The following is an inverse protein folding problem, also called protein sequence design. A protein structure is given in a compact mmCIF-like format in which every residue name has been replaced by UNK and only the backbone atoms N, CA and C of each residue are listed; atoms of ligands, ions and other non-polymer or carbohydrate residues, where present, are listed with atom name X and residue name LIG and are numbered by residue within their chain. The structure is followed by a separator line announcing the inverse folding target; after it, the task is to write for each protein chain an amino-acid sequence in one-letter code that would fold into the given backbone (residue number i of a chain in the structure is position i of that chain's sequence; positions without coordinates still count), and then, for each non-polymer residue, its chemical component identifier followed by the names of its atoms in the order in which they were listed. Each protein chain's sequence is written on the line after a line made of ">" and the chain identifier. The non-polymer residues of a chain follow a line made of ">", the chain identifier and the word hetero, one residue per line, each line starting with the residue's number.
data_IF_695772030368
#
_entry.id   IF_695772030368
#
_cell.length_a   1.000
_cell.length_b   1.000
_cell.length_c   1.000
_cell.angle_alpha   90.00
_cell.angle_beta   90.00
_cell.angle_gamma   90.00
#
_symmetry.space_group_name_H-M   'P 1'
#
loop_
_entity.id
_entity.type
_entity.pdbx_description
1 polymer ?
#
# COMPACT_ATOMS: atom_id res chain seq x y z
N UNK A 1 -21.70 -8.01 70.20
CA UNK A 1 -20.49 -8.73 68.97
C UNK A 1 -21.51 -7.48 67.88
N UNK A 2 -20.82 -6.56 67.50
CA UNK A 2 -19.66 -5.73 67.29
C UNK A 2 -18.23 -6.78 66.23
N UNK A 3 -18.80 -6.33 64.74
CA UNK A 3 -17.59 -6.58 63.92
C UNK A 3 -17.66 -5.31 63.23
N UNK A 4 -16.11 -4.31 63.73
CA UNK A 4 -16.19 -3.46 62.76
C UNK A 4 -14.23 -3.60 61.95
N UNK A 5 -14.32 -3.01 61.00
CA UNK A 5 -12.41 -2.89 60.59
C UNK A 5 -12.15 -3.47 59.67
N UNK A 6 -11.82 -3.99 58.98
CA UNK A 6 -10.43 -2.61 58.47
C UNK A 6 -9.04 -2.89 58.41
N UNK A 7 -9.00 -3.71 56.86
CA UNK A 7 -7.97 -3.93 56.49
C UNK A 7 -7.27 -2.67 55.67
N UNK A 8 -6.22 -2.03 56.29
CA UNK A 8 -5.22 -1.11 55.62
C UNK A 8 -3.63 -1.74 55.98
N UNK A 9 -3.17 -1.99 55.08
CA UNK A 9 -1.71 -1.65 55.01
C UNK A 9 -0.60 -2.26 55.73
N UNK A 10 0.11 -3.16 55.05
CA UNK A 10 1.58 -2.70 54.64
C UNK A 10 2.45 -3.36 53.80
N UNK A 11 3.29 -3.15 53.30
CA UNK A 11 4.71 -3.74 52.29
C UNK A 11 4.80 -5.12 51.97
N UNK A 12 5.64 -4.92 51.09
CA UNK A 12 6.44 -4.58 50.24
C UNK A 12 7.67 -5.30 49.17
N UNK A 13 7.39 -5.41 48.13
CA UNK A 13 8.57 -6.10 47.30
C UNK A 13 8.49 -5.62 46.00
N UNK A 14 9.15 -4.34 45.65
CA UNK A 14 10.32 -4.17 45.12
C UNK A 14 9.80 -5.13 43.94
N UNK A 15 9.07 -4.06 42.70
CA UNK A 15 10.15 -3.17 41.80
C UNK A 15 10.97 -4.32 41.03
N UNK A 16 11.07 -5.36 39.86
CA UNK A 16 11.71 -4.58 38.76
C UNK A 16 11.66 -5.31 37.58
N UNK A 17 11.31 -4.27 36.68
CA UNK A 17 10.84 -4.18 35.32
C UNK A 17 12.14 -5.35 34.43
N UNK A 18 11.75 -6.22 34.05
CA UNK A 18 12.47 -7.33 32.56
C UNK A 18 12.29 -6.77 31.16
N UNK A 19 13.04 -5.95 31.31
CA UNK A 19 12.66 -4.91 29.89
C UNK A 19 14.52 -5.68 29.39
N UNK A 20 13.87 -6.35 28.26
CA UNK A 20 15.26 -7.04 27.70
C UNK A 20 15.44 -6.13 26.39
N UNK A 21 17.03 -5.40 26.60
CA UNK A 21 17.44 -4.01 25.55
C UNK A 21 18.57 -5.21 24.88
N UNK A 22 18.36 -5.27 23.86
CA UNK A 22 19.28 -5.72 22.80
C UNK A 22 20.35 -4.99 22.58
N UNK A 23 21.56 -5.52 23.67
CA UNK A 23 22.52 -4.56 23.61
C UNK A 23 23.44 -4.96 22.38
N UNK A 24 23.87 -4.00 21.37
CA UNK A 24 25.14 -4.29 20.65
C UNK A 24 26.23 -4.45 20.94
N UNK A 25 26.93 -4.84 21.63
CA UNK A 25 28.05 -4.73 21.86
C UNK A 25 29.12 -4.46 20.75
N UNK A 26 30.18 -3.35 20.96
CA UNK A 26 31.25 -3.54 20.27
C UNK A 26 32.38 -4.07 21.03
N UNK A 27 32.68 -5.50 20.42
CA UNK A 27 34.27 -6.35 21.09
C UNK A 27 35.43 -5.50 20.26
N UNK A 28 35.98 -4.75 21.20
CA UNK A 28 37.39 -4.19 20.44
C UNK A 28 38.25 -5.79 20.94
N UNK A 29 38.75 -5.99 19.66
CA UNK A 29 39.88 -7.67 20.18
C UNK A 29 41.08 -7.10 19.27
N UNK A 30 41.75 -7.27 20.89
CA UNK A 30 43.14 -6.70 20.69
C UNK A 30 44.21 -8.04 19.98
N UNK A 31 44.77 -7.88 18.76
CA UNK A 31 45.11 -8.61 18.03
C UNK A 31 47.14 -8.83 18.39
N UNK A 32 47.41 -10.18 18.66
CA UNK A 32 48.50 -10.69 19.30
C UNK A 32 49.53 -10.78 17.96
N UNK A 33 50.59 -10.09 18.29
CA UNK A 33 51.77 -9.89 17.47
C UNK A 33 52.40 -11.37 17.75
N UNK A 34 52.09 -12.82 16.46
CA UNK A 34 52.51 -13.78 16.21
C UNK A 34 53.20 -13.48 14.94
N UNK A 35 55.04 -13.77 15.28
CA UNK A 35 55.84 -13.81 14.63
C UNK A 35 55.59 -15.15 13.51
N UNK A 36 55.66 -15.21 12.61
CA UNK A 36 55.87 -15.89 11.55
C UNK A 36 56.45 -16.32 10.70
N UNK A 37 58.20 -16.84 10.25
CA UNK A 37 59.26 -16.93 9.64
C UNK A 37 58.71 -17.13 8.38
N UNK A 38 58.99 -16.41 7.23
CA UNK A 38 58.61 -16.56 5.83
C UNK A 38 58.88 -17.96 4.74
N UNK A 39 57.90 -17.74 4.33
CA UNK A 39 58.15 -18.22 2.40
C UNK A 39 57.81 -17.43 1.59
N UNK A 40 58.83 -17.00 0.73
CA UNK A 40 58.65 -17.02 -0.39
C UNK A 40 58.03 -15.80 -1.41
N UNK A 41 58.53 -14.87 -1.96
CA UNK A 41 57.79 -13.80 -2.70
C UNK A 41 57.75 -14.10 -3.81
N UNK A 42 56.93 -15.33 -4.41
CA UNK A 42 56.11 -15.50 -6.14
C UNK A 42 55.26 -14.71 -6.31
N UNK A 43 56.14 -12.70 -6.08
CA UNK A 43 55.52 -12.25 -6.82
C UNK A 43 54.84 -12.36 -8.46
N UNK A 44 54.27 -12.59 -9.02
CA UNK A 44 53.93 -13.12 -10.33
C UNK A 44 54.08 -11.58 -10.76
N UNK A 45 55.06 -11.27 -11.54
CA UNK A 45 54.49 -10.12 -12.22
C UNK A 45 54.11 -10.21 -13.17
N UNK A 46 52.23 -9.60 -12.75
CA UNK A 46 51.78 -9.64 -14.75
C UNK A 46 52.71 -8.35 -14.90
N UNK A 47 53.29 -9.37 -16.47
CA UNK A 47 54.00 -8.98 -17.40
C UNK A 47 53.00 -7.57 -17.65
N UNK A 48 52.93 -6.36 -17.50
CA UNK A 48 52.22 -5.30 -18.86
C UNK A 48 52.64 -5.75 -20.10
N UNK A 49 51.37 -6.58 -20.40
CA UNK A 49 52.19 -6.16 -22.16
C UNK A 49 52.28 -5.04 -22.59
N UNK A 50 53.28 -4.34 -23.41
CA UNK A 50 53.10 -3.26 -24.32
C UNK A 50 51.94 -2.91 -24.91
N UNK A 51 50.92 -2.48 -24.66
CA UNK A 51 49.41 -2.07 -25.52
C UNK A 51 50.16 -1.43 -26.54
N UNK A 52 50.20 -2.48 -27.75
CA UNK A 52 50.10 -1.93 -28.86
C UNK A 52 49.30 -0.94 -28.96
N UNK A 53 49.77 0.15 -29.62
CA UNK A 53 48.72 1.60 -30.01
C UNK A 53 48.73 0.88 -31.35
N UNK A 54 47.45 0.54 -31.57
CA UNK A 54 47.11 -0.11 -32.53
C UNK A 54 46.18 1.28 -33.19
N UNK A 55 46.49 2.23 -34.29
CA UNK A 55 45.47 3.22 -34.45
C UNK A 55 43.86 2.34 -34.93
N UNK A 56 42.76 3.17 -34.80
CA UNK A 56 41.45 2.77 -35.40
C UNK A 56 41.61 3.25 -36.82
N UNK A 57 40.81 2.65 -38.06
CA UNK A 57 40.47 2.98 -39.04
C UNK A 57 39.34 4.12 -39.06
N UNK A 58 38.75 5.36 -40.33
CA UNK A 58 38.11 5.65 -40.08
C UNK A 58 37.34 4.91 -40.36
N UNK A 59 37.04 3.91 -41.32
CA UNK A 59 35.97 2.83 -41.58
C UNK A 59 35.31 2.03 -40.50
N UNK A 60 36.44 1.82 -39.82
CA UNK A 60 35.73 1.07 -38.41
C UNK A 60 34.99 1.86 -37.30
N UNK A 61 35.35 3.25 -37.67
CA UNK A 61 34.45 4.57 -37.01
C UNK A 61 33.08 4.75 -37.28
N UNK A 62 32.91 4.85 -38.61
CA UNK A 62 32.08 4.64 -39.27
C UNK A 62 31.17 3.53 -39.41
N UNK A 63 31.51 2.23 -39.41
CA UNK A 63 30.67 1.36 -39.28
C UNK A 63 30.29 1.14 -37.80
N UNK A 64 30.82 1.47 -36.75
CA UNK A 64 30.58 1.21 -35.03
C UNK A 64 29.82 2.69 -34.88
N UNK A 65 29.59 3.54 -35.01
CA UNK A 65 29.06 4.82 -35.31
C UNK A 65 27.33 4.38 -35.55
N UNK A 66 27.23 3.66 -37.42
CA UNK A 66 26.32 3.54 -38.28
C UNK A 66 25.46 2.68 -37.29
N UNK A 67 26.19 1.32 -36.21
CA UNK A 67 25.70 0.50 -35.86
C UNK A 67 24.72 0.33 -34.39
N UNK A 68 25.99 2.07 -33.83
CA UNK A 68 25.05 2.66 -32.38
C UNK A 68 23.45 3.29 -32.92
N UNK A 69 23.54 3.86 -34.58
CA UNK A 69 22.87 4.83 -34.60
C UNK A 69 21.43 4.03 -34.92
N UNK A 70 21.24 2.82 -35.50
CA UNK A 70 20.33 2.03 -36.21
C UNK A 70 19.88 1.43 -34.39
N UNK A 71 20.97 1.38 -33.79
CA UNK A 71 20.06 0.07 -32.54
C UNK A 71 19.90 1.31 -31.43
N UNK A 72 20.12 2.60 -31.66
CA UNK A 72 19.85 3.43 -30.95
C UNK A 72 17.75 3.90 -30.93
N UNK A 73 17.58 3.88 -32.65
CA UNK A 73 16.78 3.96 -33.27
C UNK A 73 15.43 2.58 -32.31
N UNK A 74 16.01 1.77 -32.08
CA UNK A 74 15.47 0.42 -31.94
C UNK A 74 14.54 1.08 -30.28
N UNK A 75 15.27 1.30 -29.84
CA UNK A 75 15.48 1.05 -28.24
C UNK A 75 14.32 2.33 -27.41
N UNK A 76 13.84 3.33 -27.85
CA UNK A 76 12.80 3.85 -27.34
C UNK A 76 11.43 3.58 -27.54
N UNK A 77 10.92 2.86 -28.49
CA UNK A 77 9.66 3.02 -28.18
C UNK A 77 9.10 1.96 -27.18
N UNK A 78 9.27 1.36 -26.58
CA UNK A 78 9.02 0.62 -25.44
C UNK A 78 8.81 0.93 -23.85
N UNK A 79 9.58 2.63 -23.93
CA UNK A 79 9.42 2.95 -22.56
C UNK A 79 8.31 2.98 -22.50
N UNK A 80 7.48 4.49 -22.99
CA UNK A 80 6.15 4.42 -22.33
C UNK A 80 5.18 3.49 -22.92
N UNK A 81 5.01 2.43 -23.66
CA UNK A 81 3.94 1.25 -23.49
C UNK A 81 4.33 0.59 -22.24
N UNK A 82 5.29 0.07 -21.70
CA UNK A 82 5.84 -0.40 -20.07
C UNK A 82 5.44 0.76 -19.35
N UNK A 83 5.30 2.10 -18.94
CA UNK A 83 5.07 2.77 -18.01
C UNK A 83 3.37 2.75 -18.11
N UNK A 84 2.65 2.95 -19.33
CA UNK A 84 1.19 3.05 -19.78
C UNK A 84 0.68 1.58 -19.15
N UNK A 85 1.44 0.30 -19.20
CA UNK A 85 1.26 -0.96 -19.04
C UNK A 85 1.08 -0.76 -17.11
N UNK A 86 2.25 -0.97 -16.69
CA UNK A 86 2.52 -0.58 -15.27
C UNK A 86 0.90 -0.02 -14.38
N UNK A 87 0.60 1.36 -15.23
CA UNK A 87 -0.39 2.23 -14.54
C UNK A 87 -1.64 1.75 -14.79
N UNK A 88 -2.08 0.90 -15.82
CA UNK A 88 -3.22 0.01 -15.94
C UNK A 88 -3.59 -1.05 -14.84
N UNK A 89 -2.16 -1.77 -14.34
CA UNK A 89 -2.21 -2.36 -13.42
C UNK A 89 -2.40 -2.10 -12.39
N UNK A 90 -1.80 -1.24 -12.21
CA UNK A 90 -1.88 -0.40 -10.75
C UNK A 90 -3.50 0.06 -10.70
N UNK A 91 -4.13 0.51 -11.49
CA UNK A 91 -5.37 1.12 -11.76
C UNK A 91 -6.55 0.32 -11.42
N UNK A 92 -6.18 -1.00 -12.54
CA UNK A 92 -7.36 -2.09 -12.11
C UNK A 92 -7.23 -2.79 -10.56
N UNK A 93 -5.88 -3.12 -10.01
CA UNK A 93 -5.17 -3.26 -8.53
C UNK A 93 -6.23 -2.40 -7.84
N UNK A 94 -6.44 -0.93 -7.57
CA UNK A 94 -6.39 -0.12 -6.80
C UNK A 94 -7.99 -0.10 -6.80
N UNK A 95 -8.67 0.00 -8.10
CA UNK A 95 -10.20 -0.21 -8.34
C UNK A 95 -10.41 -1.87 -7.54
N UNK A 96 -10.27 -2.95 -7.75
CA UNK A 96 -10.14 -3.65 -7.48
C UNK A 96 -10.34 -3.95 -5.65
N UNK A 97 -9.38 -3.47 -4.88
CA UNK A 97 -9.43 -3.45 -3.47
C UNK A 97 -10.17 -2.47 -2.63
N UNK A 98 -10.28 -0.96 -3.64
CA UNK A 98 -11.66 -0.04 -3.15
C UNK A 98 -12.74 -1.05 -3.18
N UNK A 99 -13.11 -1.82 -4.57
CA UNK A 99 -14.98 -2.84 -4.84
C UNK A 99 -14.64 -3.41 -3.92
N UNK A 100 -13.60 -4.49 -3.80
CA UNK A 100 -14.18 -5.10 -2.31
C UNK A 100 -14.11 -4.67 -0.87
N UNK A 101 -13.36 -3.31 -0.96
CA UNK A 101 -13.55 -2.90 0.71
C UNK A 101 -15.45 -2.11 0.80
N UNK A 102 -15.91 -1.97 -0.15
CA UNK A 102 -17.09 -1.91 -0.45
C UNK A 102 -18.15 -2.50 -0.10
N UNK A 103 -17.46 -3.75 -1.07
CA UNK A 103 -18.70 -5.07 -0.98
C UNK A 103 -18.83 -5.90 0.75
N UNK A 104 -17.25 -5.62 1.38
CA UNK A 104 -17.11 -6.08 2.97
C UNK A 104 -17.90 -5.65 3.77
N UNK A 105 -17.91 -3.90 3.27
CA UNK A 105 -18.59 -3.20 3.70
C UNK A 105 -20.04 -2.88 4.14
N UNK A 106 -20.64 -3.48 2.82
CA UNK A 106 -21.67 -3.84 2.04
C UNK A 106 -22.53 -4.72 3.39
N UNK A 107 -21.61 -6.21 3.27
CA UNK A 107 -21.78 -6.84 4.00
C UNK A 107 -22.32 -7.13 5.64
N UNK A 108 -21.15 -6.31 6.23
CA UNK A 108 -21.39 -6.02 7.26
C UNK A 108 -22.32 -4.85 8.12
N UNK A 109 -22.93 -3.73 7.28
CA UNK A 109 -23.35 -3.01 7.47
C UNK A 109 -24.60 -2.24 6.43
N UNK A 110 -25.16 -4.09 5.83
CA UNK A 110 -26.11 -4.00 5.22
C UNK A 110 -27.25 -3.50 5.79
N UNK A 111 -28.69 -2.57 5.13
CA UNK A 111 -29.80 -2.60 5.40
C UNK A 111 -30.39 -2.26 4.25
N UNK A 112 -31.82 -2.61 4.22
CA UNK A 112 -33.00 -1.97 3.26
C UNK A 112 -33.81 -0.81 3.62
N UNK A 113 -33.95 0.08 3.79
CA UNK A 113 -34.59 1.44 3.93
C UNK A 113 -34.47 1.13 5.89
N UNK A 114 -35.04 1.14 6.37
CA UNK A 114 -35.47 0.98 7.90
C UNK A 114 -35.00 -0.68 8.86
N UNK A 115 -35.07 -1.40 7.63
CA UNK A 115 -34.81 -3.17 7.95
C UNK A 115 -32.98 -2.93 7.83
N UNK A 116 -32.77 -2.95 9.21
CA UNK A 116 -31.42 -3.53 9.34
C UNK A 116 -30.69 -4.95 9.21
N UNK A 117 -29.75 -5.67 8.26
CA UNK A 117 -29.94 -6.65 8.09
C UNK A 117 -28.10 -7.23 8.38
N UNK A 118 -27.04 -5.91 8.04
CA UNK A 118 -26.03 -6.59 8.71
C UNK A 118 -25.64 -6.65 10.21
N UNK A 119 -25.03 -7.43 10.42
CA UNK A 119 -24.63 -7.72 11.76
C UNK A 119 -23.80 -6.91 12.70
N UNK A 120 -23.34 -5.53 11.50
CA UNK A 120 -22.93 -4.36 12.47
C UNK A 120 -23.81 -3.30 12.54
N UNK A 121 -24.76 -3.16 11.97
CA UNK A 121 -25.50 -2.23 11.56
C UNK A 121 -26.93 -2.38 12.58
N UNK A 122 -27.17 -4.03 12.78
CA UNK A 122 -27.90 -4.46 14.11
C UNK A 122 -27.68 -3.97 15.15
N UNK A 123 -26.38 -3.81 15.59
CA UNK A 123 -25.43 -4.12 17.03
C UNK A 123 -25.29 -2.54 17.12
N UNK A 124 -25.40 -1.45 15.79
CA UNK A 124 -24.99 0.12 16.26
C UNK A 124 -26.15 0.54 15.49
N UNK A 125 -27.33 0.48 15.74
CA UNK A 125 -28.44 1.34 15.02
C UNK A 125 -28.38 2.88 14.57
N UNK A 126 -28.09 3.42 15.48
CA UNK A 126 -27.65 4.92 14.95
C UNK A 126 -26.57 5.44 14.31
N UNK A 127 -25.39 4.11 14.50
CA UNK A 127 -24.34 4.83 13.74
C UNK A 127 -24.80 4.02 12.32
N UNK A 128 -25.11 2.62 12.25
CA UNK A 128 -25.81 2.41 10.59
C UNK A 128 -26.41 3.49 9.83
N UNK A 129 -27.70 3.99 10.48
CA UNK A 129 -28.21 5.64 9.79
C UNK A 129 -27.21 6.94 9.30
N UNK A 130 -26.34 7.00 10.13
CA UNK A 130 -25.21 7.96 9.59
C UNK A 130 -24.33 7.34 8.47
N UNK A 131 -23.59 6.47 8.70
CA UNK A 131 -22.47 5.72 7.72
C UNK A 131 -23.09 5.51 6.34
N UNK A 132 -24.46 4.84 6.60
CA UNK A 132 -24.63 3.69 4.79
C UNK A 132 -26.06 4.83 5.09
N UNK A 133 -26.09 4.60 3.58
CA UNK A 133 -27.35 5.12 2.80
C UNK A 133 -28.70 3.97 2.91
N UNK A 134 -29.63 4.34 2.23
CA UNK A 134 -30.71 3.43 2.43
C UNK A 134 -30.73 2.59 2.01
N UNK A 135 -29.75 2.11 1.25
CA UNK A 135 -29.44 0.98 0.78
C UNK A 135 -28.28 -0.22 1.44
N UNK A 136 -27.95 0.34 2.34
CA UNK A 136 -26.71 -0.17 3.08
C UNK A 136 -25.13 0.11 2.36
N UNK A 137 -25.15 1.17 1.63
CA UNK A 137 -23.84 1.59 0.84
C UNK A 137 -23.46 2.48 1.72
N UNK A 138 -21.54 2.67 2.17
CA UNK A 138 -21.31 3.86 2.33
C UNK A 138 -21.71 5.37 1.82
N UNK A 139 -22.00 6.14 2.32
CA UNK A 139 -21.79 7.57 2.24
C UNK A 139 -20.88 8.37 1.51
N UNK A 140 -19.80 7.90 1.64
CA UNK A 140 -18.58 8.54 1.43
C UNK A 140 -17.39 7.46 1.97
N UNK A 141 -16.25 7.99 0.69
CA UNK A 141 -15.01 6.64 0.63
C UNK A 141 -14.32 6.76 2.13
N UNK A 142 -14.60 7.80 3.05
CA UNK A 142 -13.97 8.17 4.24
C UNK A 142 -14.58 6.99 5.32
N UNK A 143 -15.78 6.74 5.03
CA UNK A 143 -16.40 5.74 5.95
C UNK A 143 -15.55 4.69 6.05
N UNK A 144 -14.72 4.02 4.90
CA UNK A 144 -13.97 3.10 5.03
C UNK A 144 -12.15 2.75 5.85
N UNK A 145 -12.42 4.38 5.91
CA UNK A 145 -11.13 4.38 6.61
C UNK A 145 -10.66 4.58 8.31
N UNK A 146 -12.40 4.33 8.84
CA UNK A 146 -12.56 4.30 10.15
C UNK A 146 -13.96 4.79 10.48
N UNK A 147 -14.83 3.52 11.36
CA UNK A 147 -16.19 3.87 11.72
C UNK A 147 -15.72 3.99 13.00
N UNK A 148 -16.54 5.17 14.18
CA UNK A 148 -16.94 5.15 15.23
C UNK A 148 -17.47 3.84 15.82
N UNK A 149 -17.68 2.83 16.65
CA UNK A 149 -17.97 1.79 16.64
C UNK A 149 -19.13 2.55 18.46
N UNK A 150 -20.64 2.35 18.15
CA UNK A 150 -21.36 3.01 19.48
C UNK A 150 -21.18 2.08 21.04
N UNK A 151 -21.27 0.58 20.13
CA UNK A 151 -21.35 -0.66 21.20
C UNK A 151 -20.40 -0.85 22.19
N UNK A 152 -21.15 -1.98 23.05
CA UNK A 152 -20.60 -2.15 24.29
C UNK A 152 -19.19 -3.20 23.48
N UNK A 153 -19.00 -3.97 22.39
CA UNK A 153 -17.91 -4.52 21.93
C UNK A 153 -16.26 -4.01 22.10
N UNK A 154 -16.82 -2.65 22.26
CA UNK A 154 -15.41 -1.57 22.12
C UNK A 154 -14.17 -1.84 23.31
N UNK A 155 -14.99 -1.99 24.45
CA UNK A 155 -14.51 -2.64 25.39
C UNK A 155 -13.44 -4.11 25.53
N UNK A 156 -14.11 -5.08 24.16
CA UNK A 156 -13.32 -6.22 24.93
C UNK A 156 -11.80 -6.13 23.78
N UNK A 157 -11.84 -5.35 22.57
CA UNK A 157 -10.65 -5.73 22.05
C UNK A 157 -9.75 -4.35 21.80
N UNK A 158 -10.31 -3.05 22.69
CA UNK A 158 -9.48 -2.16 22.67
C UNK A 158 -9.51 -1.25 21.18
N UNK A 159 -10.15 -1.59 20.42
CA UNK A 159 -10.37 -0.78 19.44
C UNK A 159 -12.13 -0.40 18.91
N UNK A 160 -12.05 0.87 19.22
CA UNK A 160 -12.85 1.68 18.74
C UNK A 160 -13.29 2.35 17.79
N UNK A 161 -12.47 2.10 16.93
CA UNK A 161 -12.29 1.96 15.19
C UNK A 161 -12.86 0.83 14.24
N UNK A 162 -13.80 0.46 13.44
CA UNK A 162 -13.27 -0.40 12.21
C UNK A 162 -13.08 0.10 11.32
N UNK A 163 -11.89 -0.69 10.44
CA UNK A 163 -10.81 0.02 9.09
C UNK A 163 -11.85 -0.88 8.39
N UNK A 164 -11.62 -0.74 6.90
CA UNK A 164 -11.77 -1.38 5.76
C UNK A 164 -10.38 -0.98 5.13
N UNK A 165 -10.37 -0.24 4.56
CA UNK A 165 -9.08 0.29 3.95
C UNK A 165 -7.80 1.23 4.99
N UNK A 166 -6.83 0.93 4.74
CA UNK A 166 -5.40 1.23 5.58
C UNK A 166 -5.47 2.79 5.03
N UNK A 167 -5.46 3.10 3.85
CA UNK A 167 -5.66 4.32 3.24
C UNK A 167 -6.15 4.39 2.04
N UNK A 168 -6.45 5.27 1.64
CA UNK A 168 -7.16 5.74 0.05
C UNK A 168 -6.33 5.50 -1.26
N UNK A 169 -5.95 4.71 -1.74
CA UNK A 169 -5.11 4.60 -2.86
C UNK A 169 -5.37 5.63 -3.70
N UNK A 170 -4.12 6.14 -4.62
CA UNK A 170 -4.19 7.45 -5.40
C UNK A 170 -4.55 6.59 -6.61
N UNK A 171 -5.18 7.21 -7.56
CA UNK A 171 -5.11 7.06 -9.27
C UNK A 171 -3.78 6.81 -9.59
N UNK A 172 -3.48 5.54 -10.27
CA UNK A 172 -2.11 6.10 -10.82
C UNK A 172 -1.64 7.12 -12.24
N UNK A 173 -3.34 7.38 -12.60
CA UNK A 173 -3.34 8.27 -13.99
C UNK A 173 -3.28 10.06 -13.36
N UNK A 174 -4.02 10.22 -12.61
CA UNK A 174 -3.82 11.53 -12.33
C UNK A 174 -3.03 11.91 -10.59
N UNK A 175 -2.48 10.84 -10.53
CA UNK A 175 -1.50 10.94 -9.42
C UNK A 175 -2.35 11.41 -8.00
N UNK A 176 -3.61 11.79 -8.14
CA UNK A 176 -4.44 12.14 -6.76
C UNK A 176 -5.40 11.26 -6.35
N UNK A 177 -6.32 11.43 -4.93
CA UNK A 177 -7.13 10.50 -4.71
C UNK A 177 -8.98 10.99 -5.17
N UNK A 178 -8.68 11.52 -6.56
CA UNK A 178 -10.33 11.87 -6.88
C UNK A 178 -10.88 10.97 -8.10
N UNK A 179 -11.72 10.16 -7.55
CA UNK A 179 -12.32 9.14 -7.75
C UNK A 179 -13.55 9.36 -7.91
N UNK A 180 -14.29 9.28 -9.07
CA UNK A 180 -15.57 9.35 -9.70
C UNK A 180 -16.44 8.26 -9.05
N UNK A 181 -17.03 8.40 -8.57
CA UNK A 181 -18.41 7.74 -8.04
C UNK A 181 -19.97 7.42 -8.60
N UNK A 182 -20.65 6.05 -8.64
CA UNK A 182 -21.40 5.81 -8.57
C UNK A 182 -22.86 5.49 -7.97
N UNK A 183 -23.90 6.17 -7.76
CA UNK A 183 -24.47 5.42 -6.65
C UNK A 183 -25.30 4.09 -6.99
N UNK A 184 -26.09 3.43 -6.13
CA UNK A 184 -26.36 1.87 -6.07
C UNK A 184 -27.83 2.22 -7.09
N UNK A 185 -28.72 3.97 -6.94
CA UNK A 185 -29.83 3.55 -8.06
C UNK A 185 -29.25 4.34 -9.25
N UNK A 186 -27.98 4.73 -9.43
CA UNK A 186 -27.62 5.19 -10.80
C UNK A 186 -27.89 3.94 -12.05
N UNK A 187 -27.99 4.44 -12.71
CA UNK A 187 -27.84 3.47 -14.68
C UNK A 187 -26.57 2.67 -14.48
N UNK A 188 -26.51 1.99 -14.98
CA UNK A 188 -24.83 1.35 -14.89
C UNK A 188 -24.06 2.42 -16.27
N UNK A 189 -24.44 2.86 -16.85
CA UNK A 189 -23.49 4.06 -17.48
C UNK A 189 -24.19 5.91 -17.20
N UNK A 190 -24.56 5.57 -16.12
CA UNK A 190 -24.48 6.95 -15.74
C UNK A 190 -23.57 8.07 -15.57
N UNK A 191 -23.30 9.25 -16.16
CA UNK A 191 -21.97 9.60 -16.05
C UNK A 191 -22.13 10.89 -14.95
N UNK A 192 -23.06 10.98 -14.09
CA UNK A 192 -23.19 12.29 -12.67
C UNK A 192 -24.02 10.86 -11.64
N UNK A 193 -22.89 11.25 -10.25
CA UNK A 193 -23.19 10.69 -9.40
C UNK A 193 -24.32 11.81 -9.02
N UNK A 194 -25.18 10.60 -8.14
CA UNK A 194 -26.32 11.10 -7.19
C UNK A 194 -25.84 11.85 -5.80
N UNK A 195 -24.93 11.40 -5.01
CA UNK A 195 -24.73 12.15 -3.59
C UNK A 195 -24.91 11.37 -2.65
N UNK A 196 -25.71 10.00 -2.60
CA UNK A 196 -26.33 9.45 -2.07
C UNK A 196 -25.63 8.45 -1.03
N UNK A 197 -24.71 7.85 -2.10
CA UNK A 197 -24.07 6.29 -1.75
C UNK A 197 -22.70 6.14 -2.60
N UNK A 198 -21.97 5.73 -2.25
CA UNK A 198 -20.65 5.04 -3.44
C UNK A 198 -21.07 3.52 -3.27
N UNK A 199 -21.88 2.92 -4.63
CA UNK A 199 -21.72 1.99 -4.95
C UNK A 199 -20.30 1.55 -5.64
N UNK A 200 -19.87 2.18 -6.45
CA UNK A 200 -19.02 1.88 -7.17
C UNK A 200 -18.08 3.36 -7.65
N UNK A 201 -16.47 2.59 -8.15
CA UNK A 201 -15.71 4.11 -7.95
C UNK A 201 -15.22 3.88 -9.29
N UNK A 202 -14.91 4.57 -10.01
CA UNK A 202 -14.14 4.62 -11.24
C UNK A 202 -12.81 6.03 -11.24
N UNK A 203 -11.75 5.76 -12.20
CA UNK A 203 -11.02 7.23 -12.41
C UNK A 203 -11.81 8.14 -13.29
N UNK A 204 -11.07 9.51 -12.83
CA UNK A 204 -11.71 10.71 -13.30
C UNK A 204 -11.12 10.49 -14.89
N UNK A 205 -9.60 10.17 -15.30
CA UNK A 205 -9.21 9.73 -16.47
C UNK A 205 -10.19 9.87 -17.55
N UNK A 206 -10.35 10.46 -18.19
CA UNK A 206 -10.36 10.72 -20.11
C UNK A 206 -9.82 9.26 -21.05
N UNK A 207 -8.47 8.68 -20.37
CA UNK A 207 -7.42 8.28 -21.40
C UNK A 207 -7.70 7.18 -22.07
N UNK A 208 -8.17 6.15 -23.06
CA UNK A 208 -7.87 5.09 -23.38
C UNK A 208 -6.87 3.85 -22.95
N UNK A 209 -7.43 3.20 -22.29
CA UNK A 209 -6.29 2.05 -22.23
C UNK A 209 -5.78 1.43 -23.42
N UNK A 210 -4.80 0.19 -23.34
CA UNK A 210 -3.81 -0.16 -24.67
C UNK A 210 -5.13 -1.14 -25.38
N UNK A 211 -6.22 -1.61 -24.67
CA UNK A 211 -7.05 -2.24 -25.90
C UNK A 211 -7.86 -1.50 -26.10
N UNK A 212 -8.02 -0.15 -25.96
CA UNK A 212 -8.79 0.88 -26.80
C UNK A 212 -10.43 1.20 -25.71
N UNK A 213 -10.77 0.33 -24.47
CA UNK A 213 -11.50 0.71 -23.66
C UNK A 213 -11.01 1.80 -23.32
N UNK A 214 -12.00 2.45 -22.60
CA UNK A 214 -11.96 3.77 -21.55
C UNK A 214 -11.64 3.83 -20.01
N UNK A 215 -10.72 4.18 -19.34
CA UNK A 215 -10.40 3.59 -18.01
C UNK A 215 -11.75 4.05 -17.15
N UNK A 216 -12.57 5.02 -17.62
CA UNK A 216 -13.45 4.98 -16.42
C UNK A 216 -14.80 4.16 -16.47
N UNK A 217 -14.54 3.08 -17.34
CA UNK A 217 -15.34 2.29 -18.08
C UNK A 217 -15.43 0.58 -17.32
N UNK A 218 -13.69 0.79 -16.83
CA UNK A 218 -12.81 -0.56 -16.13
C UNK A 218 -13.40 -0.42 -14.80
#
# INVERSE_FOLDING_TARGET
>A
MSEKGGGADRNRHLLRQGTRCVSYARGVGGFRRGVIHGIDPRRKRYREGAVKESGVTLLELMITLTIVMVLASIAMPLSHLSAKRTHEIELRQHLRIMRAAIDTFKLEWNRDGDVLLGPACVKNKLTCTDVTSVYGYPKSLDMLLGIKLTSQEATVRGTTTKRYLRSLPLDPLSGKADWLFRCYKDAPNASNWCGDDVYDVMTQSQDMALDGTKYRDW
#
